data_IF_977900277193
#
_entry.id   IF_977900277193
#
_cell.length_a   1.000
_cell.length_b   1.000
_cell.length_c   1.000
_cell.angle_alpha   90.00
_cell.angle_beta   90.00
_cell.angle_gamma   90.00
#
_symmetry.space_group_name_H-M   'P 1'
#
loop_
_entity.id
_entity.type
_entity.pdbx_description
1 polymer ?
#
# COMPACT_ATOMS: atom_id res chain seq x y z
N UNK A 1 33.96 25.83 36.73
CA UNK A 1 32.67 26.46 35.64
C UNK A 1 33.70 25.90 33.94
N UNK A 2 33.25 24.57 34.06
CA UNK A 2 33.55 24.12 32.35
C UNK A 2 33.36 24.53 30.94
N UNK A 3 33.73 25.69 30.44
CA UNK A 3 32.96 26.60 29.09
C UNK A 3 32.73 25.53 28.28
N UNK A 4 32.04 24.74 27.99
CA UNK A 4 31.35 23.82 26.77
C UNK A 4 31.43 24.70 25.63
N UNK A 5 31.18 25.99 25.73
CA UNK A 5 31.78 27.24 24.63
C UNK A 5 32.76 27.13 23.64
N UNK A 6 33.54 27.41 24.65
CA UNK A 6 34.99 27.48 24.26
C UNK A 6 35.57 26.66 23.12
N UNK A 7 35.39 25.29 23.14
CA UNK A 7 35.99 24.13 22.60
C UNK A 7 34.90 23.98 21.25
N UNK A 8 33.73 24.43 21.18
CA UNK A 8 33.01 24.13 20.23
C UNK A 8 33.19 25.69 19.35
N UNK A 9 33.45 27.22 19.37
CA UNK A 9 34.12 27.80 18.76
C UNK A 9 35.35 27.76 17.90
N UNK A 10 35.98 26.86 18.65
CA UNK A 10 37.64 26.60 18.47
C UNK A 10 37.83 25.23 17.28
N UNK A 11 36.66 24.83 17.68
CA UNK A 11 36.07 23.77 16.53
C UNK A 11 35.68 24.34 15.48
N UNK A 12 35.01 25.20 15.70
CA UNK A 12 34.20 25.56 14.23
C UNK A 12 35.32 26.52 13.66
N UNK A 13 36.05 27.29 14.50
CA UNK A 13 37.05 28.17 13.31
C UNK A 13 38.12 27.74 12.92
N UNK A 14 38.97 26.21 13.42
CA UNK A 14 39.62 25.46 12.80
C UNK A 14 38.73 25.00 11.36
N UNK A 15 37.90 24.56 11.32
CA UNK A 15 37.13 23.79 10.22
C UNK A 15 37.02 24.50 9.09
N UNK A 16 36.33 26.38 9.90
CA UNK A 16 36.28 27.11 8.20
C UNK A 16 37.94 27.61 7.95
N UNK A 17 39.42 27.59 8.91
CA UNK A 17 40.39 27.26 8.61
C UNK A 17 40.57 26.61 7.82
N UNK A 18 40.80 25.49 7.77
CA UNK A 18 40.56 24.07 7.19
C UNK A 18 40.03 24.10 5.50
N UNK A 19 38.73 25.13 5.11
CA UNK A 19 38.35 25.27 3.90
C UNK A 19 37.02 24.76 3.76
N UNK A 20 36.83 24.00 5.51
CA UNK A 20 35.44 23.56 5.14
C UNK A 20 34.41 24.61 5.46
N UNK A 21 33.72 25.11 4.77
CA UNK A 21 32.97 26.07 4.82
C UNK A 21 30.92 25.37 5.14
N UNK A 22 31.17 24.19 5.16
CA UNK A 22 29.83 23.71 5.46
C UNK A 22 29.33 23.69 6.88
N UNK A 23 28.21 24.06 7.14
CA UNK A 23 27.53 24.25 8.23
C UNK A 23 26.29 22.81 8.51
N UNK A 24 26.69 22.56 7.42
CA UNK A 24 25.50 21.17 7.66
C UNK A 24 26.09 20.42 8.58
N UNK A 25 25.25 19.44 9.36
CA UNK A 25 25.44 18.23 10.27
C UNK A 25 25.91 17.31 9.65
N UNK A 26 26.96 16.46 9.99
CA UNK A 26 27.47 15.02 9.71
C UNK A 26 26.40 14.35 10.21
N UNK A 27 26.23 13.28 9.12
CA UNK A 27 25.97 12.19 9.48
C UNK A 27 25.76 11.84 11.03
N UNK A 28 24.78 11.94 11.64
CA UNK A 28 24.81 11.54 13.09
C UNK A 28 24.17 9.98 13.03
N UNK A 29 25.42 9.08 14.16
CA UNK A 29 25.42 8.16 14.60
C UNK A 29 24.76 7.90 15.85
N UNK A 30 23.72 7.19 15.77
CA UNK A 30 22.29 7.15 17.05
C UNK A 30 21.20 6.97 16.96
N UNK A 31 20.50 6.78 15.64
CA UNK A 31 18.74 6.82 15.84
C UNK A 31 18.71 5.36 15.97
N UNK A 32 17.00 5.44 16.36
CA UNK A 32 16.77 3.83 16.24
C UNK A 32 16.91 3.35 15.31
N UNK A 33 17.12 1.96 14.97
CA UNK A 33 17.18 1.15 13.74
C UNK A 33 15.60 1.39 13.18
N UNK A 34 15.72 1.70 11.67
CA UNK A 34 14.25 2.26 11.02
C UNK A 34 13.90 1.20 11.05
N UNK A 35 12.33 1.06 11.44
CA UNK A 35 11.74 -0.05 10.77
C UNK A 35 11.35 -0.18 9.53
N UNK A 36 11.48 1.04 8.27
CA UNK A 36 11.87 1.06 6.76
C UNK A 36 13.01 0.52 6.35
N UNK A 37 13.61 -1.05 7.20
CA UNK A 37 14.11 -1.78 6.13
C UNK A 37 13.46 -2.16 5.29
N UNK A 38 14.45 -3.14 4.21
CA UNK A 38 14.24 -3.47 3.02
C UNK A 38 13.65 -4.39 3.12
N UNK A 39 13.61 -5.38 4.42
CA UNK A 39 13.25 -6.52 4.84
C UNK A 39 12.01 -6.37 5.29
N UNK A 40 11.94 -5.61 6.16
CA UNK A 40 10.56 -4.81 6.64
C UNK A 40 9.65 -4.58 5.19
N UNK A 41 10.00 -3.80 4.23
CA UNK A 41 8.88 -3.86 3.56
C UNK A 41 8.63 -4.88 2.35
N UNK A 42 9.77 -5.72 2.54
CA UNK A 42 9.41 -6.46 1.64
C UNK A 42 8.50 -7.60 1.94
N UNK A 43 8.66 -8.07 3.67
CA UNK A 43 7.76 -8.93 4.19
C UNK A 43 6.10 -8.39 4.50
N UNK A 44 6.26 -7.12 4.20
CA UNK A 44 5.00 -6.49 4.79
C UNK A 44 4.07 -6.53 2.96
N UNK A 45 4.98 -6.21 2.20
CA UNK A 45 4.66 -6.87 0.65
C UNK A 45 3.81 -7.77 0.46
N UNK A 46 4.86 -8.88 1.43
CA UNK A 46 4.26 -10.54 0.79
C UNK A 46 2.87 -10.25 2.07
N UNK A 47 2.61 -10.21 2.90
CA UNK A 47 1.83 -10.13 3.60
C UNK A 47 0.47 -9.66 3.31
N UNK A 48 0.31 -8.36 2.50
CA UNK A 48 -0.50 -7.39 1.84
C UNK A 48 -0.71 -8.45 0.34
N UNK A 49 0.03 -8.71 0.21
CA UNK A 49 -0.71 -10.01 -1.48
C UNK A 49 -1.26 -11.05 -1.05
N UNK A 50 -1.40 -11.60 0.01
CA UNK A 50 -1.77 -13.07 0.76
C UNK A 50 -2.84 -12.50 1.35
N UNK A 51 -3.33 -11.75 1.93
CA UNK A 51 -4.38 -11.17 2.45
C UNK A 51 -4.28 -9.21 2.05
N UNK A 52 -5.11 -9.44 0.82
CA UNK A 52 -5.64 -7.32 0.45
C UNK A 52 -6.48 -7.21 1.83
N UNK A 53 -7.16 -7.50 2.55
CA UNK A 53 -7.70 -6.89 3.82
C UNK A 53 -6.68 -7.01 5.05
N UNK A 54 -5.91 -7.49 5.07
CA UNK A 54 -4.83 -7.58 6.15
C UNK A 54 -4.76 -6.00 6.93
N UNK A 55 -5.16 -5.82 8.08
CA UNK A 55 -4.95 -4.84 8.82
C UNK A 55 -3.78 -4.38 9.44
N UNK A 56 -3.50 -2.82 9.65
CA UNK A 56 -2.20 -2.42 9.97
C UNK A 56 -1.82 -2.65 11.66
N UNK A 57 -3.05 -2.72 12.41
CA UNK A 57 -2.98 -3.83 13.66
C UNK A 57 -2.21 -5.31 13.92
N UNK A 58 -3.05 -5.71 13.10
CA UNK A 58 -2.46 -7.26 12.61
C UNK A 58 -0.60 -7.32 11.86
N UNK A 59 -0.46 -6.36 11.03
CA UNK A 59 0.79 -6.45 11.04
C UNK A 59 1.89 -6.06 11.70
N UNK A 60 1.01 -4.80 12.57
CA UNK A 60 1.71 -4.47 13.80
C UNK A 60 2.11 -5.58 15.30
N UNK A 61 1.31 -6.44 15.24
CA UNK A 61 1.41 -7.70 16.19
C UNK A 61 2.01 -8.16 15.73
N UNK A 62 1.92 -9.26 14.03
CA UNK A 62 2.83 -9.98 13.51
C UNK A 62 4.64 -9.93 13.79
N UNK A 63 4.66 -8.38 13.31
CA UNK A 63 6.09 -7.82 13.07
C UNK A 63 6.61 -7.14 13.89
N UNK A 64 5.85 -6.95 15.37
CA UNK A 64 6.18 -6.49 16.47
C UNK A 64 6.61 -4.58 15.75
N UNK A 65 6.34 -4.39 15.27
CA UNK A 65 6.39 -2.59 14.11
C UNK A 65 4.87 -1.74 14.93
N UNK A 66 5.63 -0.81 14.97
CA UNK A 66 4.76 0.49 15.58
C UNK A 66 3.06 0.52 13.82
N UNK A 67 2.24 0.61 14.61
CA UNK A 67 1.35 0.98 13.25
C UNK A 67 1.39 2.47 12.86
N UNK A 68 2.87 3.22 13.12
CA UNK A 68 3.00 4.42 12.42
C UNK A 68 3.96 4.08 11.53
N UNK A 69 4.64 3.20 11.66
CA UNK A 69 6.02 2.75 10.68
C UNK A 69 4.97 1.60 9.73
N UNK A 70 4.01 0.67 10.08
CA UNK A 70 3.56 0.02 9.35
C UNK A 70 2.85 0.90 8.27
N UNK A 71 2.29 1.81 8.84
CA UNK A 71 1.36 2.73 7.56
C UNK A 71 2.37 3.94 6.51
N UNK A 72 3.54 4.29 7.48
CA UNK A 72 4.72 4.91 6.12
C UNK A 72 5.25 4.22 5.18
N UNK A 73 5.24 2.37 5.75
CA UNK A 73 5.94 1.40 4.64
C UNK A 73 4.79 1.52 3.67
N UNK A 74 3.53 1.10 4.04
CA UNK A 74 2.15 0.94 3.30
C UNK A 74 2.32 2.02 2.16
N UNK A 75 2.04 3.57 2.86
CA UNK A 75 2.07 4.29 1.71
C UNK A 75 2.64 4.89 1.21
N UNK A 76 4.02 5.34 1.81
CA UNK A 76 5.12 6.06 1.55
C UNK A 76 6.09 5.44 0.57
N UNK A 77 6.28 4.02 1.43
CA UNK A 77 7.27 3.37 0.46
C UNK A 77 6.69 2.39 -0.40
N UNK A 78 5.79 1.56 -0.11
CA UNK A 78 4.87 0.64 -1.49
C UNK A 78 3.61 1.29 -1.93
N UNK A 79 3.28 2.59 -1.78
CA UNK A 79 2.36 3.41 -2.89
C UNK A 79 1.11 2.92 -2.25
N UNK A 80 0.32 2.33 -1.52
CA UNK A 80 -0.92 1.63 -1.17
C UNK A 80 -1.47 2.27 -0.77
N UNK A 81 -3.19 2.27 -0.95
CA UNK A 81 -4.09 2.85 -0.52
C UNK A 81 -5.38 1.92 0.05
N UNK A 82 -5.64 2.37 0.97
CA UNK A 82 -6.98 1.42 1.49
C UNK A 82 -8.06 2.02 0.82
N UNK A 83 -8.97 1.24 0.47
CA UNK A 83 -10.12 0.71 -0.58
C UNK A 83 -10.94 -0.20 0.41
N UNK A 84 -12.37 0.58 0.15
CA UNK A 84 -13.41 -0.33 0.74
C UNK A 84 -14.19 -1.44 -0.12
N UNK A 85 -14.20 -2.10 0.36
CA UNK A 85 -14.70 -3.18 -0.23
C UNK A 85 -16.30 -3.28 -1.03
N UNK A 86 -16.24 -3.49 -1.71
CA UNK A 86 -17.49 -3.50 -2.77
C UNK A 86 -18.64 -4.76 -1.87
N UNK A 87 -19.84 -4.19 -1.61
CA UNK A 87 -20.61 -5.37 -1.26
C UNK A 87 -21.54 -6.11 -2.15
N UNK A 88 -21.49 -7.68 -2.30
CA UNK A 88 -21.85 -8.68 -3.05
C UNK A 88 -23.35 -8.65 -2.25
N UNK A 89 -23.87 -8.70 -3.43
CA UNK A 89 -25.74 -9.35 -2.54
C UNK A 89 -25.43 -10.73 -2.41
N UNK A 90 -24.97 -11.31 -3.19
CA UNK A 90 -24.93 -13.04 -2.67
C UNK A 90 -23.42 -13.76 -2.83
N UNK A 91 -23.36 -14.59 -1.98
CA UNK A 91 -21.90 -15.80 -1.70
C UNK A 91 -22.82 -16.82 -2.92
N UNK A 92 -21.71 -16.78 -4.22
CA UNK A 92 -22.54 -17.64 -5.16
C UNK A 92 -21.67 -18.66 -5.13
N UNK A 93 -22.08 -20.01 -5.16
CA UNK A 93 -21.47 -21.39 -5.21
C UNK A 93 -21.18 -21.31 -6.78
N UNK A 94 -19.89 -22.49 -6.77
CA UNK A 94 -19.52 -22.85 -8.29
C UNK A 94 -20.59 -23.70 -9.25
N UNK A 95 -21.70 -24.40 -9.19
CA UNK A 95 -22.52 -24.42 -9.69
C UNK A 95 -22.76 -23.20 -10.74
N UNK A 96 -23.29 -22.34 -9.85
CA UNK A 96 -23.78 -21.12 -9.79
C UNK A 96 -23.22 -19.87 -10.90
N UNK A 97 -21.69 -19.91 -10.69
CA UNK A 97 -20.94 -18.93 -11.19
C UNK A 97 -20.82 -20.13 -12.68
N UNK A 98 -20.69 -21.27 -12.78
CA UNK A 98 -20.53 -22.02 -14.09
C UNK A 98 -21.68 -21.77 -14.88
N UNK A 99 -22.61 -21.73 -14.16
CA UNK A 99 -24.16 -21.92 -14.78
C UNK A 99 -24.44 -20.21 -15.36
N UNK A 100 -24.06 -19.02 -15.07
CA UNK A 100 -24.04 -17.98 -15.21
C UNK A 100 -22.99 -17.61 -16.35
N UNK A 101 -21.80 -18.43 -16.11
CA UNK A 101 -20.88 -17.93 -17.19
C UNK A 101 -21.30 -17.96 -18.79
N UNK A 102 -21.52 -19.81 -18.52
CA UNK A 102 -22.39 -20.76 -19.47
C UNK A 102 -23.35 -19.40 -20.35
N UNK A 103 -24.42 -19.23 -19.57
CA UNK A 103 -25.87 -18.56 -20.01
C UNK A 103 -24.91 -17.04 -20.52
N UNK A 104 -24.18 -16.47 -19.85
CA UNK A 104 -23.57 -15.22 -20.38
C UNK A 104 -22.70 -15.55 -21.85
N UNK A 105 -21.84 -16.68 -21.91
CA UNK A 105 -21.24 -16.93 -23.12
C UNK A 105 -22.63 -17.32 -24.01
N UNK A 106 -23.58 -17.87 -24.13
CA UNK A 106 -24.50 -18.29 -24.95
C UNK A 106 -25.62 -17.12 -25.72
N UNK A 107 -25.27 -16.49 -24.50
CA UNK A 107 -25.84 -14.36 -24.82
C UNK A 107 -24.97 -13.67 -26.07
N UNK A 108 -24.35 -13.88 -25.31
CA UNK A 108 -22.56 -12.93 -26.19
C UNK A 108 -23.07 -13.30 -27.37
N UNK A 109 -22.48 -14.87 -27.68
CA UNK A 109 -22.41 -15.19 -29.27
C UNK A 109 -23.77 -14.93 -29.75
N UNK A 110 -25.01 -15.05 -29.35
CA UNK A 110 -25.92 -14.79 -29.87
C UNK A 110 -26.28 -13.61 -30.22
N UNK A 111 -25.45 -12.75 -29.67
CA UNK A 111 -25.71 -11.19 -29.91
C UNK A 111 -24.56 -10.75 -31.01
N UNK A 112 -23.61 -11.37 -31.01
CA UNK A 112 -22.29 -11.19 -32.00
C UNK A 112 -22.69 -11.30 -33.45
N UNK A 113 -23.71 -13.01 -33.59
CA UNK A 113 -24.09 -13.65 -34.77
C UNK A 113 -25.27 -13.04 -35.48
N UNK A 114 -25.63 -11.29 -34.72
CA UNK A 114 -27.02 -10.92 -35.42
C UNK A 114 -26.57 -9.48 -35.32
N UNK A 115 -27.85 -9.12 -36.51
CA UNK A 115 -27.52 -7.94 -36.81
C UNK A 115 -27.74 -7.20 -35.57
N UNK A 116 -27.92 -5.75 -35.86
CA UNK A 116 -27.48 -4.95 -34.68
C UNK A 116 -28.91 -4.83 -33.77
N UNK A 117 -29.96 -5.00 -34.31
CA UNK A 117 -31.24 -4.51 -33.78
C UNK A 117 -31.71 -5.27 -32.31
N UNK A 118 -31.29 -6.41 -31.99
CA UNK A 118 -31.58 -7.26 -30.87
C UNK A 118 -31.62 -6.64 -29.57
N UNK A 119 -30.85 -6.03 -29.35
CA UNK A 119 -31.24 -5.03 -27.72
C UNK A 119 -32.61 -4.27 -28.15
N UNK A 120 -33.04 -3.93 -29.04
CA UNK A 120 -34.27 -3.51 -29.47
C UNK A 120 -35.40 -4.25 -28.79
N UNK A 121 -35.17 -5.26 -29.21
CA UNK A 121 -36.78 -6.16 -29.29
C UNK A 121 -36.50 -6.79 -27.71
N UNK A 122 -35.82 -6.51 -26.36
CA UNK A 122 -35.55 -6.71 -25.12
C UNK A 122 -36.68 -6.27 -24.38
N UNK A 123 -37.76 -7.31 -23.52
CA UNK A 123 -38.33 -6.54 -22.73
C UNK A 123 -38.18 -6.98 -21.88
N UNK A 124 -38.04 -6.73 -20.51
CA UNK A 124 -37.55 -6.76 -19.38
C UNK A 124 -38.36 -5.89 -18.17
N UNK A 125 -38.77 -6.55 -16.76
CA UNK A 125 -39.31 -5.80 -15.39
C UNK A 125 -38.88 -7.06 -14.40
N UNK A 126 -38.61 -5.92 -13.34
CA UNK A 126 -38.76 -6.42 -12.00
C UNK A 126 -39.31 -6.34 -11.04
N UNK A 127 -39.94 -6.91 -9.82
CA UNK A 127 -40.72 -6.22 -8.80
C UNK A 127 -40.04 -5.72 -7.44
N UNK A 128 -40.53 -4.84 -6.96
CA UNK A 128 -39.55 -4.12 -5.83
C UNK A 128 -40.41 -4.14 -4.91
#
# INVERSE_FOLDING_TARGET
MDCHFRSTVERWAARFRSGDADVTDLPRSGGPVSATTSENIALIESMVMEDKCITVNQLGQSMEISSGAIHTILTTELGYRSICGKWVPHKLSENQRLARLNIVKKLLETYENCDSRRLTEIITGDET
#
